data_IF_828122080163
#
_entry.id   IF_828122080163
#
_cell.length_a   1.000
_cell.length_b   1.000
_cell.length_c   1.000
_cell.angle_alpha   90.00
_cell.angle_beta   90.00
_cell.angle_gamma   90.00
#
_symmetry.space_group_name_H-M   'P 1'
#
loop_
_entity.id
_entity.type
_entity.pdbx_description
1 polymer ?
#
# COMPACT_ATOMS: atom_id res chain seq x y z
N UNK A 1 4.85 -5.95 1.64
CA UNK A 1 5.89 -7.34 0.96
C UNK A 1 4.64 -7.59 -0.11
N UNK A 2 5.44 -7.64 -1.69
CA UNK A 2 4.75 -7.80 -2.65
C UNK A 2 4.80 -9.34 -2.81
N UNK A 3 4.61 -10.54 -3.16
CA UNK A 3 5.44 -11.85 -3.97
C UNK A 3 6.25 -11.67 -4.86
N UNK A 4 6.94 -12.41 -4.73
CA UNK A 4 8.03 -12.84 -5.84
C UNK A 4 7.10 -13.47 -7.26
N UNK A 5 7.37 -12.65 -7.96
CA UNK A 5 6.32 -13.25 -9.51
C UNK A 5 7.29 -13.97 -10.19
N UNK A 6 6.67 -14.23 -11.30
CA UNK A 6 7.37 -14.93 -12.57
C UNK A 6 8.24 -13.89 -13.48
N UNK A 7 7.76 -12.12 -12.82
CA UNK A 7 8.21 -11.34 -13.28
C UNK A 7 9.18 -10.78 -12.52
N UNK A 8 9.75 -11.44 -11.77
CA UNK A 8 11.28 -11.16 -11.04
C UNK A 8 12.34 -11.79 -11.61
N UNK A 9 12.92 -10.87 -12.05
CA UNK A 9 14.28 -11.00 -13.27
C UNK A 9 15.19 -10.51 -12.44
N UNK A 10 16.02 -11.80 -12.18
CA UNK A 10 17.00 -11.97 -11.31
C UNK A 10 18.38 -11.84 -12.73
N UNK A 11 18.36 -12.07 -13.81
CA UNK A 11 19.15 -12.14 -14.85
C UNK A 11 19.85 -10.90 -15.71
N UNK A 12 19.66 -9.69 -15.08
CA UNK A 12 20.03 -8.44 -14.99
C UNK A 12 21.09 -8.51 -14.53
N UNK A 13 21.21 -9.02 -13.52
CA UNK A 13 22.48 -8.88 -12.35
C UNK A 13 23.18 -10.17 -12.40
N UNK A 14 22.77 -11.18 -12.31
CA UNK A 14 23.30 -12.74 -11.64
C UNK A 14 22.99 -13.64 -13.30
N UNK A 15 22.59 -13.20 -14.57
CA UNK A 15 23.49 -14.53 -16.26
C UNK A 15 24.93 -13.83 -15.66
N UNK A 16 25.30 -14.95 -16.30
CA UNK A 16 26.72 -15.00 -16.61
C UNK A 16 27.37 -13.66 -17.59
N UNK A 17 28.15 -13.51 -17.31
CA UNK A 17 28.96 -12.16 -17.39
C UNK A 17 28.39 -10.43 -16.62
N UNK A 18 27.12 -10.82 -15.81
CA UNK A 18 26.46 -9.55 -15.49
C UNK A 18 27.09 -9.35 -13.72
N UNK A 19 26.90 -8.17 -13.02
CA UNK A 19 27.45 -7.55 -12.27
C UNK A 19 27.90 -8.84 -11.15
N UNK A 20 26.71 -9.45 -11.04
CA UNK A 20 26.68 -10.71 -10.00
C UNK A 20 27.26 -11.84 -10.32
N UNK A 21 27.66 -12.68 -11.65
CA UNK A 21 28.02 -13.25 -12.32
C UNK A 21 29.08 -13.24 -13.06
N UNK A 22 30.48 -12.50 -12.46
CA UNK A 22 31.24 -12.30 -13.61
C UNK A 22 33.02 -12.41 -13.28
N UNK A 23 33.21 -13.33 -11.85
CA UNK A 23 33.94 -13.06 -11.18
C UNK A 23 34.75 -14.70 -11.99
N UNK A 24 35.75 -14.58 -12.34
CA UNK A 24 36.50 -15.45 -13.50
C UNK A 24 36.79 -17.24 -12.84
N UNK A 25 37.08 -16.64 -11.44
CA UNK A 25 37.55 -17.51 -10.22
C UNK A 25 36.76 -18.90 -10.07
N UNK A 26 35.34 -18.38 -10.60
CA UNK A 26 33.58 -19.20 -10.30
C UNK A 26 33.21 -20.03 -11.91
N UNK A 27 32.75 -21.12 -11.98
CA UNK A 27 32.27 -21.66 -12.94
C UNK A 27 30.79 -21.26 -13.06
N UNK A 28 30.55 -20.29 -14.22
CA UNK A 28 29.15 -20.11 -14.19
C UNK A 28 28.28 -20.83 -15.21
N UNK A 29 27.01 -21.00 -14.77
CA UNK A 29 26.45 -21.65 -15.80
C UNK A 29 26.20 -20.81 -17.09
N UNK A 30 25.94 -22.21 -17.87
CA UNK A 30 26.10 -21.49 -19.40
C UNK A 30 24.74 -21.56 -20.31
N UNK A 31 24.64 -20.88 -21.46
CA UNK A 31 23.30 -21.05 -22.04
C UNK A 31 22.92 -22.34 -22.70
N UNK A 32 24.00 -23.68 -22.69
CA UNK A 32 23.97 -24.56 -23.03
C UNK A 32 24.17 -25.99 -22.14
N UNK A 33 23.96 -24.86 -21.02
CA UNK A 33 23.78 -26.08 -20.05
C UNK A 33 22.43 -27.02 -20.11
N UNK A 34 22.13 -28.84 -20.20
CA UNK A 34 20.78 -28.95 -20.65
C UNK A 34 19.72 -28.45 -19.27
N UNK A 35 20.10 -28.34 -18.54
CA UNK A 35 18.69 -27.96 -17.39
C UNK A 35 18.17 -27.05 -17.96
N UNK A 36 19.31 -26.01 -18.50
CA UNK A 36 18.79 -24.03 -18.87
C UNK A 36 17.68 -24.74 -20.31
N UNK A 37 18.15 -25.23 -21.05
CA UNK A 37 17.81 -25.62 -21.99
C UNK A 37 16.21 -26.43 -22.42
N UNK A 38 16.23 -27.59 -21.18
CA UNK A 38 15.07 -27.88 -20.62
C UNK A 38 14.05 -26.92 -19.87
N UNK A 39 14.52 -26.08 -19.25
CA UNK A 39 13.48 -25.26 -18.85
C UNK A 39 12.94 -23.87 -19.32
N UNK A 40 13.62 -23.76 -20.63
CA UNK A 40 13.66 -22.15 -21.04
C UNK A 40 12.29 -21.93 -21.64
N UNK A 41 11.82 -22.71 -22.02
CA UNK A 41 10.27 -22.35 -22.35
C UNK A 41 9.04 -21.75 -21.75
N UNK A 42 9.48 -22.00 -19.83
CA UNK A 42 8.83 -21.49 -19.13
C UNK A 42 9.27 -19.94 -18.24
N UNK A 43 10.65 -19.88 -18.55
CA UNK A 43 11.03 -18.48 -17.96
C UNK A 43 12.72 -17.88 -18.74
N UNK A 44 12.85 -18.73 -19.85
CA UNK A 44 13.68 -17.90 -20.70
C UNK A 44 14.91 -18.11 -20.31
N UNK A 45 15.55 -18.81 -21.36
CA UNK A 45 17.23 -19.33 -20.96
C UNK A 45 18.16 -18.57 -19.70
N UNK A 46 18.13 -16.98 -20.00
CA UNK A 46 18.85 -16.50 -19.15
C UNK A 46 18.27 -15.56 -17.57
N UNK A 47 17.22 -16.53 -17.15
CA UNK A 47 16.35 -16.74 -15.67
C UNK A 47 16.80 -17.73 -15.05
N UNK A 48 16.52 -18.72 -15.80
CA UNK A 48 17.05 -20.10 -15.54
C UNK A 48 18.45 -20.40 -15.03
N UNK A 49 19.29 -19.78 -15.99
CA UNK A 49 20.64 -19.03 -15.88
C UNK A 49 21.27 -18.87 -14.62
N UNK A 50 20.45 -17.67 -14.86
CA UNK A 50 20.62 -16.73 -13.41
C UNK A 50 20.21 -17.03 -11.77
N UNK A 51 19.49 -18.21 -11.56
CA UNK A 51 18.73 -18.99 -10.67
C UNK A 51 19.66 -19.89 -10.39
N UNK A 52 20.57 -20.29 -11.40
CA UNK A 52 21.44 -21.31 -11.11
C UNK A 52 22.69 -20.55 -10.58
N UNK A 53 23.09 -19.66 -11.37
CA UNK A 53 24.33 -18.70 -10.65
C UNK A 53 24.22 -18.06 -9.39
N UNK A 54 22.63 -18.09 -8.26
CA UNK A 54 22.44 -17.80 -7.65
C UNK A 54 22.93 -18.67 -6.46
N UNK A 55 22.64 -20.00 -6.38
CA UNK A 55 23.13 -21.27 -6.09
C UNK A 55 24.61 -21.54 -6.11
N UNK A 56 25.39 -21.11 -7.05
CA UNK A 56 26.77 -20.97 -6.82
C UNK A 56 27.53 -20.52 -6.22
N UNK A 57 26.88 -18.79 -6.13
CA UNK A 57 27.08 -18.06 -5.07
C UNK A 57 26.57 -18.62 -4.01
N UNK A 58 25.79 -19.04 -3.55
CA UNK A 58 25.49 -19.00 -2.15
C UNK A 58 25.99 -20.19 -1.61
N UNK A 59 26.30 -21.51 -2.66
CA UNK A 59 27.31 -22.20 -2.01
C UNK A 59 28.76 -22.19 -1.96
N UNK A 60 29.03 -20.94 -2.74
CA UNK A 60 30.67 -20.61 -2.15
C UNK A 60 30.66 -19.73 -1.08
N UNK A 61 29.67 -18.41 -0.35
CA UNK A 61 29.60 -17.97 0.32
C UNK A 61 29.41 -18.73 1.45
N UNK A 62 28.45 -19.55 1.63
CA UNK A 62 27.71 -19.87 2.81
C UNK A 62 28.32 -21.67 3.14
N UNK A 63 29.41 -22.23 2.20
CA UNK A 63 29.38 -23.72 2.27
C UNK A 63 28.65 -24.51 2.15
N UNK A 64 27.64 -23.96 1.24
CA UNK A 64 26.81 -24.98 0.80
C UNK A 64 26.68 -26.16 -0.53
N UNK A 65 26.28 -27.27 -1.00
CA UNK A 65 25.89 -27.80 -1.80
C UNK A 65 24.51 -27.27 -2.38
N UNK A 66 23.60 -26.58 -2.65
CA UNK A 66 22.04 -26.42 -3.20
C UNK A 66 22.40 -26.37 -4.80
N UNK A 67 23.45 -26.34 -5.70
CA UNK A 67 23.95 -26.26 -6.57
C UNK A 67 23.45 -27.48 -6.90
N UNK A 68 23.79 -28.82 -6.26
CA UNK A 68 23.04 -30.32 -6.46
C UNK A 68 22.10 -30.80 -5.87
N UNK A 69 21.37 -30.13 -5.24
CA UNK A 69 20.25 -30.66 -4.35
C UNK A 69 18.38 -29.57 -4.88
N UNK A 70 18.68 -28.78 -6.11
CA UNK A 70 17.76 -28.78 -7.12
C UNK A 70 16.31 -29.60 -7.32
N UNK A 71 15.25 -28.90 -7.11
CA UNK A 71 14.60 -27.18 -6.65
C UNK A 71 15.30 -27.34 -5.09
N UNK A 72 15.44 -25.89 -5.09
CA UNK A 72 15.66 -25.51 -3.93
C UNK A 72 14.64 -24.31 -3.31
N UNK A 73 13.64 -24.87 -2.46
CA UNK A 73 12.90 -23.97 -1.76
C UNK A 73 13.68 -23.13 -0.87
N UNK A 74 13.80 -21.89 -1.45
CA UNK A 74 15.18 -20.85 -0.13
C UNK A 74 14.22 -20.82 1.29
N UNK A 75 13.03 -20.86 1.70
CA UNK A 75 11.84 -20.59 2.92
C UNK A 75 12.20 -22.09 3.52
N UNK A 76 13.09 -22.95 2.97
CA UNK A 76 13.17 -24.40 3.83
C UNK A 76 13.83 -24.00 4.90
N UNK A 77 15.12 -22.78 4.53
CA UNK A 77 15.84 -22.20 5.70
C UNK A 77 15.78 -21.27 6.13
N UNK A 78 15.15 -20.00 5.24
CA UNK A 78 14.73 -18.80 5.70
C UNK A 78 13.13 -18.60 5.97
N UNK A 79 13.25 -18.71 6.99
CA UNK A 79 11.45 -18.51 7.24
C UNK A 79 10.98 -17.29 6.46
N UNK A 80 9.79 -17.37 6.09
CA UNK A 80 9.00 -16.54 5.04
C UNK A 80 7.66 -16.62 5.91
N UNK A 81 7.24 -15.90 6.57
CA UNK A 81 5.99 -16.37 7.21
C UNK A 81 4.35 -16.06 5.93
N UNK A 82 4.24 -15.36 5.24
CA UNK A 82 3.64 -15.75 3.92
C UNK A 82 3.95 -17.24 3.35
N UNK A 83 4.51 -18.30 3.88
CA UNK A 83 4.74 -19.53 3.48
C UNK A 83 4.13 -20.18 4.95
N UNK A 84 4.12 -19.42 6.39
CA UNK A 84 3.65 -20.02 7.26
C UNK A 84 1.77 -20.03 7.69
N UNK A 85 1.11 -21.13 7.16
CA UNK A 85 -0.18 -20.59 6.37
C UNK A 85 -0.58 -21.42 8.13
N UNK A 86 0.07 -21.69 8.79
CA UNK A 86 -0.64 -22.40 9.96
C UNK A 86 -0.31 -21.80 11.36
N UNK A 87 0.62 -20.69 10.79
CA UNK A 87 1.23 -20.00 12.47
C UNK A 87 2.21 -20.42 13.21
N UNK A 88 2.72 -21.39 13.25
CA UNK A 88 3.44 -22.23 13.70
C UNK A 88 4.77 -21.68 14.22
N UNK A 89 5.27 -20.21 13.10
CA UNK A 89 6.61 -19.96 13.39
C UNK A 89 7.21 -20.85 12.56
N UNK A 90 8.94 -19.72 12.52
CA UNK A 90 9.79 -20.92 12.35
C UNK A 90 10.59 -22.17 12.73
N UNK A 91 10.80 -23.17 12.18
CA UNK A 91 11.00 -24.16 12.39
C UNK A 91 12.48 -24.67 11.81
N UNK A 92 12.72 -25.61 13.07
CA UNK A 92 13.93 -25.98 12.51
C UNK A 92 15.43 -25.15 12.17
N UNK A 93 15.99 -25.08 11.06
CA UNK A 93 17.15 -24.11 10.68
C UNK A 93 16.61 -22.71 10.52
N UNK A 94 15.31 -22.45 10.47
CA UNK A 94 14.65 -20.93 10.15
C UNK A 94 15.17 -20.22 11.66
N UNK A 95 14.64 -20.90 12.63
CA UNK A 95 15.26 -20.10 13.86
C UNK A 95 16.50 -19.56 14.42
N UNK A 96 17.44 -20.06 13.30
CA UNK A 96 18.89 -19.91 13.50
C UNK A 96 19.20 -18.80 12.55
N UNK A 97 18.39 -18.62 11.36
CA UNK A 97 18.86 -18.45 10.14
C UNK A 97 18.28 -16.68 9.64
N UNK A 98 19.11 -16.02 8.82
CA UNK A 98 17.76 -14.92 8.70
C UNK A 98 16.78 -15.22 8.06
N UNK A 99 15.47 -13.71 8.05
CA UNK A 99 14.69 -14.36 6.97
C UNK A 99 14.60 -14.43 5.70
N UNK A 100 13.76 -15.06 5.25
CA UNK A 100 13.38 -14.50 3.14
C UNK A 100 14.29 -12.95 3.05
N UNK A 101 13.12 -12.44 3.85
CA UNK A 101 13.07 -10.86 3.17
C UNK A 101 14.60 -10.29 3.86
N UNK A 102 15.12 -10.86 4.71
CA UNK A 102 16.98 -10.10 5.23
C UNK A 102 17.53 -10.24 4.26
N UNK A 103 17.74 -11.91 3.72
CA UNK A 103 18.11 -12.34 2.61
C UNK A 103 18.34 -11.70 1.42
N UNK A 104 16.97 -11.56 0.87
CA UNK A 104 16.69 -10.81 -0.28
C UNK A 104 17.07 -9.10 -0.05
N UNK A 105 16.13 -8.74 1.06
CA UNK A 105 16.17 -7.05 0.87
C UNK A 105 17.47 -6.54 1.69
N UNK A 106 18.26 -7.25 2.47
CA UNK A 106 19.34 -6.25 3.43
C UNK A 106 20.33 -6.51 2.56
N UNK A 107 20.85 -7.83 2.37
CA UNK A 107 21.80 -7.86 1.22
C UNK A 107 21.88 -7.00 0.18
N UNK A 108 20.78 -7.10 -0.44
CA UNK A 108 20.92 -6.21 -2.31
C UNK A 108 20.99 -4.75 -1.88
N UNK A 109 20.03 -4.40 -0.61
CA UNK A 109 20.49 -2.67 0.20
C UNK A 109 21.92 -2.85 0.69
N UNK A 110 22.35 -3.36 1.14
CA UNK A 110 24.09 -3.56 1.48
C UNK A 110 24.92 -3.23 0.76
N UNK A 111 24.99 -4.08 -0.64
CA UNK A 111 25.89 -3.90 -2.26
C UNK A 111 26.35 -2.73 -2.60
N UNK A 112 27.68 -2.72 -2.58
CA UNK A 112 28.10 -1.02 -3.53
C UNK A 112 29.03 -1.74 -4.83
N UNK A 113 28.81 -1.04 -5.38
CA UNK A 113 30.22 -0.50 -6.52
C UNK A 113 31.37 -0.66 -6.12
N UNK A 114 32.57 -0.53 -6.81
CA UNK A 114 33.74 -0.33 -6.69
C UNK A 114 33.77 0.92 -6.47
N UNK A 115 33.30 1.99 -6.63
CA UNK A 115 33.16 3.78 -6.26
C UNK A 115 32.27 4.03 -4.74
N UNK A 116 31.88 2.50 -4.46
CA UNK A 116 30.96 2.75 -3.31
C UNK A 116 29.82 3.30 -3.49
N UNK A 117 29.24 2.97 -4.26
CA UNK A 117 27.63 3.55 -4.79
C UNK A 117 26.59 2.60 -4.17
N UNK A 118 25.46 2.49 -4.05
CA UNK A 118 24.86 1.56 -4.43
C UNK A 118 24.23 0.79 -5.19
N UNK A 119 24.22 -0.01 -5.39
CA UNK A 119 23.87 -1.13 -6.78
C UNK A 119 22.22 -0.97 -6.89
N UNK A 120 21.79 -1.27 -5.60
CA UNK A 120 20.33 -0.86 -5.82
C UNK A 120 20.25 0.16 -5.31
N UNK A 121 19.70 1.36 -5.92
CA UNK A 121 19.53 2.76 -5.16
C UNK A 121 18.71 3.17 -4.17
N UNK A 122 18.55 3.81 -3.59
CA UNK A 122 16.94 4.42 -3.11
C UNK A 122 16.36 5.96 -3.43
N UNK A 123 15.32 6.11 -3.50
CA UNK A 123 15.34 7.70 -3.83
C UNK A 123 15.24 7.90 -5.25
N UNK A 124 15.21 6.78 -6.17
CA UNK A 124 14.91 6.93 -7.66
C UNK A 124 13.70 6.13 -7.93
N UNK A 125 12.66 6.58 -9.11
CA UNK A 125 12.17 5.71 -9.47
C UNK A 125 12.15 4.26 -9.35
N UNK A 126 10.62 3.82 -9.26
CA UNK A 126 11.01 2.37 -8.63
C UNK A 126 10.95 1.54 -9.71
N UNK A 127 11.18 1.92 -11.07
CA UNK A 127 11.70 0.63 -11.78
C UNK A 127 13.38 1.09 -12.01
N UNK A 128 14.03 1.46 -11.79
CA UNK A 128 15.06 1.24 -11.14
C UNK A 128 15.74 0.92 -9.99
N UNK A 129 14.60 0.51 -8.69
CA UNK A 129 14.89 -0.22 -7.28
C UNK A 129 14.00 -1.29 -7.46
N UNK A 130 12.64 -1.01 -6.86
CA UNK A 130 11.62 -2.02 -6.57
C UNK A 130 11.26 -3.35 -7.86
N UNK A 131 11.24 -2.38 -8.47
CA UNK A 131 10.69 -3.27 -10.27
C UNK A 131 11.63 -4.13 -10.57
N UNK A 132 13.11 -4.16 -10.00
CA UNK A 132 14.16 -5.16 -10.33
C UNK A 132 13.78 -6.08 -9.92
N UNK A 133 13.22 -6.72 -9.15
CA UNK A 133 12.52 -7.94 -8.48
C UNK A 133 11.62 -8.24 -8.07
N UNK A 134 10.39 -6.95 -7.91
CA UNK A 134 8.84 -7.38 -7.88
C UNK A 134 8.35 -6.74 -9.15
N UNK A 135 7.17 -7.68 -9.17
CA UNK A 135 6.12 -7.21 -10.46
C UNK A 135 5.76 -5.85 -10.66
N UNK A 136 6.04 -5.20 -11.78
CA UNK A 136 6.02 -3.88 -11.99
C UNK A 136 5.70 -3.40 -13.09
N UNK A 137 7.26 -4.05 -13.80
CA UNK A 137 7.18 -3.20 -15.54
C UNK A 137 6.34 -3.93 -16.52
N UNK A 138 5.89 -4.40 -16.25
CA UNK A 138 4.38 -4.89 -16.95
C UNK A 138 3.49 -5.03 -16.04
N UNK A 139 3.22 -5.66 -14.71
CA UNK A 139 2.27 -6.12 -14.24
C UNK A 139 1.77 -4.32 -12.86
N UNK A 140 2.69 -3.55 -13.49
CA UNK A 140 2.29 -2.49 -12.55
C UNK A 140 1.47 -2.59 -10.84
N UNK A 141 2.00 -3.21 -10.14
CA UNK A 141 1.54 -3.87 -9.21
C UNK A 141 1.17 -2.92 -8.08
N UNK A 142 1.88 -1.65 -8.26
CA UNK A 142 1.30 -0.29 -7.82
C UNK A 142 0.60 0.45 -8.87
N UNK A 143 -0.43 0.69 -9.07
CA UNK A 143 -1.45 1.31 -10.00
C UNK A 143 -2.71 2.27 -9.31
N UNK A 144 -3.04 2.20 -7.98
CA UNK A 144 -4.34 2.17 -7.44
C UNK A 144 -4.04 4.22 -7.29
N UNK A 145 -4.95 4.69 -6.71
CA UNK A 145 -5.19 6.18 -5.99
C UNK A 145 -3.88 6.70 -5.22
N UNK A 146 -3.08 6.22 -4.78
CA UNK A 146 -1.57 6.31 -4.62
C UNK A 146 -0.16 6.50 -5.71
N UNK A 147 -0.59 5.74 -6.53
CA UNK A 147 0.44 6.27 -7.88
C UNK A 147 -0.12 7.60 -8.60
N UNK A 148 -1.38 7.32 -8.55
CA UNK A 148 -2.38 8.32 -9.44
C UNK A 148 -1.82 9.75 -8.90
N UNK A 149 -1.57 9.61 -7.35
CA UNK A 149 -0.66 11.51 -6.95
C UNK A 149 0.71 11.27 -6.67
N UNK A 150 1.52 10.18 -7.78
CA UNK A 150 2.79 10.40 -7.43
C UNK A 150 3.13 9.56 -6.64
N UNK A 151 2.57 8.94 -5.45
CA UNK A 151 3.57 8.56 -4.27
C UNK A 151 3.74 6.87 -4.49
N UNK A 152 5.25 6.51 -4.62
CA UNK A 152 6.10 5.32 -4.95
C UNK A 152 5.88 4.38 -3.63
N UNK A 153 6.92 3.07 -4.13
CA UNK A 153 7.17 1.99 -2.83
C UNK A 153 7.52 2.28 -1.61
N UNK A 154 8.52 3.52 -1.98
CA UNK A 154 9.02 4.19 -1.26
C UNK A 154 8.66 4.85 -0.26
N UNK A 155 7.54 5.47 -0.27
CA UNK A 155 6.35 6.28 0.91
C UNK A 155 5.70 5.63 1.44
N UNK A 156 5.84 4.50 1.43
CA UNK A 156 5.43 3.62 2.19
C UNK A 156 6.29 2.66 3.32
N UNK A 157 7.20 2.25 2.53
CA UNK A 157 8.15 0.66 2.37
C UNK A 157 9.08 1.11 3.07
N UNK A 158 9.84 2.12 2.98
CA UNK A 158 11.69 2.34 3.08
C UNK A 158 12.03 1.63 1.84
N UNK A 159 12.89 2.24 2.00
CA UNK A 159 14.13 1.75 1.16
C UNK A 159 14.37 -0.21 1.18
N UNK A 160 15.13 -0.79 0.41
CA UNK A 160 15.55 -2.44 1.21
C UNK A 160 16.32 -2.73 2.37
N UNK A 161 16.77 -1.67 2.92
CA UNK A 161 17.71 -2.03 4.16
C UNK A 161 16.30 -1.53 5.75
N UNK A 162 15.09 -1.00 5.17
CA UNK A 162 13.96 -0.85 5.73
C UNK A 162 13.06 -2.13 6.00
N UNK A 163 13.18 -2.64 4.37
CA UNK A 163 12.03 -3.47 4.33
C UNK A 163 12.63 -5.03 4.32
N UNK A 164 13.97 -5.23 5.03
CA UNK A 164 14.74 -6.11 4.96
C UNK A 164 15.47 -6.34 6.46
N UNK A 165 14.70 -5.16 7.22
CA UNK A 165 14.83 -5.05 8.76
C UNK A 165 16.30 -4.61 9.18
N UNK A 166 17.07 -4.14 8.86
CA UNK A 166 18.93 -3.19 9.09
C UNK A 166 18.15 -2.97 10.27
N UNK A 167 17.47 -1.60 10.34
CA UNK A 167 16.86 -0.81 11.23
C UNK A 167 15.83 -1.26 12.65
N UNK A 168 16.28 -0.99 13.64
CA UNK A 168 14.92 -1.59 14.61
C UNK A 168 13.86 -0.38 14.13
N UNK A 169 12.50 -1.01 14.54
CA UNK A 169 11.21 -0.50 14.34
C UNK A 169 11.61 0.83 15.94
N UNK A 170 10.97 1.69 15.36
CA UNK A 170 10.58 2.83 16.76
C UNK A 170 9.21 2.83 17.26
N UNK A 171 9.16 3.64 18.15
CA UNK A 171 7.65 2.64 18.80
C UNK A 171 6.73 3.34 18.29
N UNK A 172 5.70 2.52 18.37
CA UNK A 172 4.12 2.02 17.38
C UNK A 172 4.37 1.69 16.34
N UNK A 173 5.70 1.15 15.71
CA UNK A 173 6.15 0.52 14.00
C UNK A 173 5.37 -0.44 14.08
N UNK A 174 5.47 -1.67 15.25
CA UNK A 174 5.23 -3.14 14.81
C UNK A 174 3.61 -2.89 15.21
N UNK A 175 3.07 -4.15 14.10
CA UNK A 175 1.39 -3.57 13.78
C UNK A 175 0.71 -3.89 15.14
N UNK A 176 1.46 -4.98 16.06
CA UNK A 176 0.81 -5.71 17.09
C UNK A 176 1.19 -4.44 18.68
N UNK A 177 2.15 -4.16 18.26
CA UNK A 177 2.64 -3.02 19.87
C UNK A 177 3.74 -3.76 19.99
N UNK A 178 3.97 -5.07 19.90
CA UNK A 178 4.70 -5.96 20.65
C UNK A 178 6.18 -6.16 20.25
N UNK A 179 6.52 -5.40 19.04
CA UNK A 179 7.90 -5.66 18.38
C UNK A 179 8.63 -4.42 18.45
N UNK A 180 8.43 -3.38 18.76
CA UNK A 180 8.73 -1.92 18.98
C UNK A 180 10.28 -1.96 19.66
N UNK A 181 11.31 -1.40 19.08
CA UNK A 181 13.07 -1.78 18.88
C UNK A 181 13.27 -3.03 18.35
N UNK A 182 12.62 -3.74 17.86
CA UNK A 182 12.92 -4.98 17.41
C UNK A 182 12.94 -5.23 15.60
N UNK A 183 13.79 -6.02 14.88
CA UNK A 183 13.05 -6.17 13.81
C UNK A 183 12.19 -5.87 12.87
N UNK A 184 12.11 -5.21 12.37
CA UNK A 184 10.70 -5.46 11.30
C UNK A 184 10.00 -6.69 11.09
N UNK A 185 9.04 -7.59 10.76
CA UNK A 185 8.33 -8.55 10.99
C UNK A 185 8.53 -8.86 9.07
N UNK A 186 8.66 -9.49 8.27
CA UNK A 186 8.32 -9.51 6.85
C UNK A 186 6.63 -9.86 6.85
N UNK A 187 6.20 -9.21 6.24
CA UNK A 187 4.38 -10.02 6.07
C UNK A 187 3.43 -9.38 7.29
N UNK A 188 4.21 -9.43 8.39
CA UNK A 188 3.62 -8.85 9.15
C UNK A 188 4.06 -7.18 9.97
N UNK A 189 4.67 -6.54 10.08
CA UNK A 189 4.56 -5.01 10.32
C UNK A 189 5.10 -4.71 8.91
N UNK A 190 3.50 -4.54 8.10
CA UNK A 190 3.39 -3.80 7.06
C UNK A 190 2.75 -2.35 7.09
N UNK A 191 3.06 -1.33 6.08
CA UNK A 191 2.29 0.04 5.93
C UNK A 191 0.86 -0.15 6.18
N UNK A 192 0.29 1.25 7.29
CA UNK A 192 -1.02 0.66 7.56
C UNK A 192 -1.84 1.81 6.93
N UNK A 193 -2.88 2.33 6.73
CA UNK A 193 -3.74 3.30 6.07
C UNK A 193 -3.48 4.38 7.09
N UNK A 194 -3.85 4.59 8.12
CA UNK A 194 -3.59 5.20 8.98
C UNK A 194 -2.23 5.83 9.68
N UNK A 195 -1.26 5.67 8.71
CA UNK A 195 0.03 6.01 8.81
C UNK A 195 -0.26 7.28 7.59
N UNK A 196 -1.10 7.66 6.87
CA UNK A 196 -1.35 8.70 5.95
C UNK A 196 -2.59 9.29 6.50
N UNK A 197 -3.90 8.38 6.49
CA UNK A 197 -4.82 8.79 6.59
C UNK A 197 -5.12 8.80 8.10
N UNK A 198 -4.27 10.35 8.79
CA UNK A 198 -3.96 9.84 10.45
C UNK A 198 -5.28 10.80 10.86
N UNK A 199 -6.68 10.84 10.56
CA UNK A 199 -7.57 11.35 10.71
C UNK A 199 -8.23 12.30 10.00
N UNK A 200 -9.03 13.04 10.78
CA UNK A 200 -9.84 14.06 9.91
C UNK A 200 -9.67 15.14 10.04
N UNK A 201 -10.40 16.26 9.19
CA UNK A 201 -10.16 17.37 8.62
C UNK A 201 -9.84 18.25 10.24
N UNK A 202 -10.26 17.82 11.41
CA UNK A 202 -10.07 18.76 12.63
C UNK A 202 -9.42 17.83 13.41
N UNK A 203 -9.00 16.78 13.47
CA UNK A 203 -7.90 16.08 14.66
C UNK A 203 -7.39 15.06 13.53
N UNK A 204 -6.07 15.56 13.11
CA UNK A 204 -5.12 14.64 12.34
C UNK A 204 -3.80 14.86 13.18
N UNK A 205 -3.12 13.48 12.61
CA UNK A 205 -1.80 14.30 12.89
C UNK A 205 -0.99 15.41 12.38
N UNK A 206 0.31 15.81 13.39
CA UNK A 206 1.17 17.01 12.85
C UNK A 206 2.43 16.79 13.92
N UNK A 207 3.38 17.48 13.34
CA UNK A 207 4.57 17.73 14.21
C UNK A 207 5.90 17.37 13.38
N UNK A 208 6.88 17.38 13.61
CA UNK A 208 8.05 17.61 12.93
C UNK A 208 8.15 16.29 12.25
N UNK A 209 8.95 15.95 11.11
CA UNK A 209 8.77 14.88 10.62
C UNK A 209 8.15 14.30 9.37
N UNK A 210 7.03 14.64 9.83
CA UNK A 210 5.41 14.66 8.94
C UNK A 210 5.79 14.80 7.72
N UNK A 211 5.82 14.50 6.33
CA UNK A 211 5.57 14.79 5.07
C UNK A 211 3.83 14.86 4.49
N UNK A 212 3.23 16.20 4.40
CA UNK A 212 1.83 16.50 4.11
C UNK A 212 1.74 16.29 2.60
N UNK A 213 0.83 16.05 1.75
CA UNK A 213 -0.39 16.12 -0.12
C UNK A 213 -0.46 17.16 0.45
N UNK A 214 -0.47 17.63 -0.13
CA UNK A 214 -0.87 19.25 -1.15
C UNK A 214 -2.53 19.81 -0.77
N UNK A 215 -2.81 18.75 0.25
CA UNK A 215 -4.22 19.14 0.75
C UNK A 215 -4.20 19.46 2.47
N UNK A 216 -3.21 19.22 2.92
CA UNK A 216 -3.15 19.30 4.44
C UNK A 216 -3.78 18.71 5.10
N UNK A 217 -3.53 17.64 4.59
CA UNK A 217 -4.62 16.57 5.38
C UNK A 217 -4.17 14.91 5.61
N UNK A 218 -3.52 14.45 4.46
CA UNK A 218 -3.06 13.30 4.38
C UNK A 218 -1.57 13.57 4.16
N UNK A 219 -0.89 12.62 4.60
CA UNK A 219 0.54 12.31 4.65
C UNK A 219 0.85 11.61 2.72
N UNK A 220 2.18 12.25 3.00
CA UNK A 220 2.54 11.84 1.70
C UNK A 220 3.59 10.57 2.32
N UNK A 221 3.94 10.06 3.26
CA UNK A 221 4.51 9.22 3.48
C UNK A 221 4.41 8.83 4.60
N UNK A 222 4.50 7.58 4.68
CA UNK A 222 3.63 6.42 6.11
C UNK A 222 4.74 6.77 7.56
N UNK A 223 6.00 7.28 7.12
CA UNK A 223 6.88 7.18 8.50
C UNK A 223 7.28 8.34 8.37
N UNK A 224 8.44 8.73 9.43
CA UNK A 224 8.33 10.22 9.63
C UNK A 224 10.00 10.15 9.10
N UNK A 225 10.76 11.73 8.28
CA UNK A 225 11.67 11.60 7.59
C UNK A 225 12.54 11.45 8.53
N UNK A 226 13.82 10.98 8.01
CA UNK A 226 14.83 10.42 8.82
C UNK A 226 14.36 9.28 9.19
N UNK A 227 13.63 8.80 9.79
CA UNK A 227 13.43 7.02 10.34
C UNK A 227 14.09 5.96 9.18
N UNK A 228 15.23 5.60 9.40
CA UNK A 228 15.59 4.57 8.37
C UNK A 228 14.93 3.34 8.34
N UNK A 229 14.06 3.01 9.62
CA UNK A 229 13.61 1.60 9.62
C UNK A 229 11.78 1.90 8.78
N UNK A 230 11.81 3.06 8.50
CA UNK A 230 10.45 3.42 7.89
C UNK A 230 9.30 2.98 8.60
N UNK A 231 9.59 2.91 9.96
CA UNK A 231 8.41 2.42 10.86
C UNK A 231 6.63 3.67 10.87
N UNK A 232 5.68 2.61 10.48
CA UNK A 232 4.90 2.95 10.09
C UNK A 232 3.85 3.59 11.12
N UNK A 233 3.17 5.36 10.60
CA UNK A 233 2.98 5.69 11.91
C UNK A 233 1.72 5.29 12.62
N UNK A 234 1.45 5.43 13.99
CA UNK A 234 -0.06 5.52 14.26
C UNK A 234 -0.69 6.35 14.23
N UNK A 235 -1.97 6.39 14.11
CA UNK A 235 -3.28 7.63 14.00
C UNK A 235 -3.26 7.60 15.76
N UNK A 236 -3.61 8.77 16.30
CA UNK A 236 -4.60 8.63 17.27
C UNK A 236 -5.91 8.93 17.37
N UNK A 237 -6.15 9.64 15.70
CA UNK A 237 -8.15 9.45 15.37
C UNK A 237 -8.26 8.26 14.47
N UNK A 238 -9.18 7.42 14.76
CA UNK A 238 -8.98 6.06 13.85
C UNK A 238 -9.96 6.07 12.98
N UNK A 239 -9.91 7.16 12.44
CA UNK A 239 -11.73 7.20 11.73
C UNK A 239 -11.23 6.50 10.31
N UNK A 240 -10.41 6.57 9.55
CA UNK A 240 -9.57 6.04 8.57
C UNK A 240 -8.63 4.64 8.74
N UNK A 241 -8.54 4.42 9.60
CA UNK A 241 -7.51 3.60 10.21
C UNK A 241 -8.25 1.62 9.98
N UNK A 242 -7.15 0.85 9.88
CA UNK A 242 -7.90 -0.66 9.29
C UNK A 242 -7.76 -1.28 11.14
N UNK A 243 -8.27 -2.09 10.69
CA UNK A 243 -8.53 -2.93 12.31
C UNK A 243 -7.15 -3.00 13.27
N UNK A 244 -8.03 -2.92 14.66
CA UNK A 244 -6.00 -2.71 15.36
C UNK A 244 -5.87 -4.41 14.92
N UNK A 245 -4.42 -4.19 15.13
CA UNK A 245 -3.74 -5.22 14.73
C UNK A 245 -3.99 -6.17 13.72
N UNK A 246 -4.14 -5.16 12.86
CA UNK A 246 -4.96 -5.75 11.28
C UNK A 246 -4.58 -5.60 9.78
N UNK A 247 -3.65 -6.25 9.25
CA UNK A 247 -3.51 -6.05 7.73
C UNK A 247 -4.94 -5.34 7.46
N UNK A 248 -4.52 -4.12 6.53
CA UNK A 248 -6.24 -3.87 5.71
C UNK A 248 -6.81 -4.83 4.83
N UNK A 249 -5.91 -5.67 3.97
CA UNK A 249 -6.50 -6.96 3.37
C UNK A 249 -7.29 -7.88 4.29
N UNK A 250 -6.78 -8.08 5.48
CA UNK A 250 -7.73 -8.46 6.68
C UNK A 250 -8.91 -7.72 6.85
N UNK A 251 -8.88 -6.98 7.16
CA UNK A 251 -9.99 -5.81 7.99
C UNK A 251 -11.36 -5.24 7.26
N UNK A 252 -12.36 -5.27 8.30
CA UNK A 252 -13.56 -5.52 7.67
C UNK A 252 -14.00 -3.93 8.57
N UNK A 253 -15.44 -3.42 7.65
CA UNK A 253 -16.09 -2.33 8.27
C UNK A 253 -17.62 -2.64 7.99
N UNK A 254 -18.68 -1.95 8.11
CA UNK A 254 -19.87 -1.65 7.82
C UNK A 254 -20.30 -2.86 7.56
N UNK A 255 -21.10 -3.25 8.12
CA UNK A 255 -22.18 -4.88 8.34
C UNK A 255 -20.95 -5.74 8.16
N UNK A 256 -19.40 -6.43 8.30
CA UNK A 256 -18.80 -6.50 8.18
C UNK A 256 -17.64 -6.91 6.65
N UNK A 257 -18.39 -5.87 5.71
CA UNK A 257 -17.37 -5.68 4.48
C UNK A 257 -16.17 -5.76 4.76
N UNK A 258 -15.55 -6.58 3.96
CA UNK A 258 -14.00 -6.22 3.94
C UNK A 258 -13.23 -5.13 2.68
N UNK A 259 -12.35 -4.32 4.11
CA UNK A 259 -12.29 -2.70 3.46
C UNK A 259 -11.74 -2.76 1.79
N UNK A 260 -11.50 -4.12 1.34
CA UNK A 260 -11.06 -4.24 -0.22
C UNK A 260 -12.28 -4.29 -1.09
N UNK A 261 -13.87 -4.51 -0.27
CA UNK A 261 -14.85 -3.79 -1.79
C UNK A 261 -15.34 -3.24 -1.91
N UNK A 262 -14.68 -1.67 -0.83
CA UNK A 262 -15.03 -0.54 -1.05
C UNK A 262 -14.28 0.23 -1.62
N UNK A 263 -13.00 -0.15 -1.12
CA UNK A 263 -11.50 0.52 -1.89
C UNK A 263 -11.11 0.03 -2.89
N UNK A 264 -11.19 -1.23 -3.34
CA UNK A 264 -9.90 -1.79 -4.08
C UNK A 264 -9.15 -2.87 -3.35
N UNK A 265 -8.37 -3.77 -4.29
CA UNK A 265 -7.20 -4.36 -3.52
C UNK A 265 -6.04 -3.34 -3.04
N UNK A 266 -5.13 -4.05 -2.41
CA UNK A 266 -4.09 -3.48 -1.80
C UNK A 266 -3.18 -2.93 -2.94
N UNK A 267 -2.63 -2.06 -3.32
CA UNK A 267 -1.66 -1.47 -4.32
C UNK A 267 -2.46 -1.13 -5.75
N UNK A 268 -3.88 -1.61 -6.02
CA UNK A 268 -4.78 -1.30 -6.82
C UNK A 268 -6.03 -0.29 -5.89
N UNK A 269 -5.78 0.17 -4.87
CA UNK A 269 -7.06 0.86 -4.45
C UNK A 269 -7.38 2.01 -5.66
N UNK A 270 -8.66 2.22 -5.42
CA UNK A 270 -9.58 3.42 -6.70
C UNK A 270 -9.49 4.31 -6.44
N UNK A 271 -9.40 5.74 -7.49
CA UNK A 271 -9.40 5.28 -8.39
C UNK A 271 -8.10 4.92 -9.37
N UNK A 272 -7.64 4.64 -10.31
CA UNK A 272 -6.70 4.56 -11.33
C UNK A 272 -6.62 5.89 -12.15
N UNK A 273 -5.88 6.31 -12.70
CA UNK A 273 -5.74 7.20 -13.13
C UNK A 273 -5.84 7.79 -14.66
N UNK A 274 -5.90 6.19 -15.36
CA UNK A 274 -6.34 6.00 -16.44
C UNK A 274 -7.89 5.97 -16.08
N UNK A 275 -9.01 6.56 -16.86
CA UNK A 275 -10.28 6.26 -16.76
C UNK A 275 -10.35 5.01 -17.52
N UNK A 276 -9.64 4.47 -18.50
CA UNK A 276 -10.60 3.22 -19.05
C UNK A 276 -9.36 2.15 -18.59
N UNK A 277 -8.80 1.97 -17.69
CA UNK A 277 -7.73 1.00 -16.79
C UNK A 277 -9.12 0.14 -16.35
N UNK A 278 -8.92 -1.44 -16.44
CA UNK A 278 -9.66 -2.11 -15.96
C UNK A 278 -10.03 -2.20 -14.42
N UNK A 279 -9.09 -1.44 -13.59
CA UNK A 279 -9.14 -1.33 -12.18
C UNK A 279 -10.41 -0.46 -11.77
N UNK A 280 -10.55 0.68 -12.80
CA UNK A 280 -11.92 1.35 -12.52
C UNK A 280 -13.48 0.17 -12.84
N UNK A 281 -13.36 0.01 -13.57
CA UNK A 281 -14.46 -0.80 -14.28
C UNK A 281 -15.66 -1.52 -13.36
N UNK A 282 -15.11 -1.71 -11.99
CA UNK A 282 -15.89 -2.08 -11.13
C UNK A 282 -16.75 -1.14 -10.45
N UNK A 283 -16.20 -0.18 -9.88
CA UNK A 283 -16.74 0.92 -9.63
C UNK A 283 -17.86 1.70 -10.48
N UNK A 284 -17.38 1.61 -11.73
CA UNK A 284 -18.16 2.42 -12.88
C UNK A 284 -19.31 1.62 -12.78
N UNK A 285 -19.38 0.26 -12.84
CA UNK A 285 -20.25 -0.72 -13.09
C UNK A 285 -21.56 -0.76 -11.75
N UNK A 286 -20.96 -0.66 -10.50
CA UNK A 286 -21.75 -0.38 -8.82
C UNK A 286 -22.62 0.71 -8.70
N UNK A 287 -21.41 2.01 -9.42
CA UNK A 287 -21.74 3.45 -8.87
C UNK A 287 -21.91 4.28 -9.89
N UNK A 288 -21.78 4.14 -11.18
CA UNK A 288 -21.75 4.81 -12.12
C UNK A 288 -20.51 6.17 -12.23
N UNK A 289 -19.75 5.59 -11.36
CA UNK A 289 -18.27 6.11 -11.67
C UNK A 289 -17.18 5.76 -11.27
N UNK A 290 -16.03 5.85 -11.44
CA UNK A 290 -14.66 5.47 -10.60
C UNK A 290 -14.48 5.73 -9.50
N UNK A 291 -13.60 5.46 -8.14
CA UNK A 291 -13.44 5.72 -7.16
C UNK A 291 -13.43 4.58 -6.44
N UNK A 292 -14.01 5.12 -4.85
CA UNK A 292 -14.08 4.40 -3.77
C UNK A 292 -15.41 4.31 -3.86
N UNK A 293 -16.31 3.00 -3.39
CA UNK A 293 -17.51 2.42 -3.39
C UNK A 293 -18.51 3.72 -2.36
N UNK A 294 -18.77 4.58 -2.70
CA UNK A 294 -19.69 6.01 -1.65
C UNK A 294 -21.07 5.47 -1.48
N UNK A 295 -21.70 5.33 -2.83
CA UNK A 295 -22.74 5.31 -3.32
C UNK A 295 -23.60 4.37 -2.53
N UNK A 296 -24.51 4.55 -1.42
CA UNK A 296 -24.73 3.58 -0.30
C UNK A 296 -25.83 2.44 -1.01
N UNK A 297 -26.89 3.22 -1.90
CA UNK A 297 -27.64 2.19 -3.13
C UNK A 297 -27.01 1.29 -3.47
N UNK A 298 -25.89 1.64 -3.58
CA UNK A 298 -24.97 -0.17 -4.65
C UNK A 298 -25.06 -1.34 -3.85
N UNK A 299 -25.80 -0.81 -2.43
CA UNK A 299 -26.06 -2.76 -1.93
C UNK A 299 -26.82 -2.55 -0.35
N UNK A 300 -27.80 -0.65 -0.65
CA UNK A 300 -28.91 -0.61 -0.12
C UNK A 300 -29.77 -0.40 -0.67
N UNK A 301 -31.25 -1.07 -0.78
CA UNK A 301 -32.64 -0.71 -1.58
C UNK A 301 -32.73 1.38 -1.86
N UNK A 302 -32.76 1.56 -2.84
CA UNK A 302 -33.20 3.02 -3.10
C UNK A 302 -34.53 3.32 -1.89
N UNK A 303 -33.89 4.41 -1.13
CA UNK A 303 -34.39 5.54 -0.09
C UNK A 303 -34.84 4.27 1.20
N UNK A 304 -34.86 2.83 1.68
CA UNK A 304 -34.97 1.80 2.39
C UNK A 304 -33.59 2.49 3.68
N UNK A 305 -32.61 3.18 3.51
CA UNK A 305 -31.91 4.07 4.39
C UNK A 305 -32.37 4.41 5.53
N UNK A 306 -32.49 4.74 6.56
CA UNK A 306 -33.11 5.64 7.31
C UNK A 306 -31.66 6.86 7.31
N UNK A 307 -31.81 8.21 7.51
CA UNK A 307 -30.78 8.99 7.38
C UNK A 307 -29.69 9.25 8.71
N UNK A 308 -28.58 9.10 8.45
CA UNK A 308 -27.80 9.11 9.51
C UNK A 308 -26.76 9.77 9.16
N UNK A 309 -25.54 9.57 10.10
CA UNK A 309 -24.34 10.07 9.78
C UNK A 309 -23.02 8.84 10.89
N UNK A 310 -23.65 7.46 10.76
CA UNK A 310 -23.31 6.30 10.86
C UNK A 310 -22.78 5.63 10.66
N UNK A 311 -22.68 6.15 8.64
CA UNK A 311 -21.83 5.39 7.74
C UNK A 311 -20.63 4.71 8.22
N UNK A 312 -20.16 4.17 7.07
CA UNK A 312 -18.72 4.15 6.69
C UNK A 312 -17.69 5.57 7.27
N UNK A 313 -16.55 5.13 8.31
CA UNK A 313 -16.04 6.71 8.27
C UNK A 313 -16.65 7.85 8.83
N UNK A 314 -18.37 7.42 9.40
CA UNK A 314 -19.04 8.44 10.11
C UNK A 314 -19.76 9.29 8.92
N UNK A 315 -20.02 8.90 7.40
CA UNK A 315 -20.47 9.60 6.64
C UNK A 315 -22.03 8.98 6.74
N UNK A 316 -22.31 10.26 6.42
CA UNK A 316 -24.04 10.75 5.97
C UNK A 316 -24.22 9.84 4.72
N UNK A 317 -25.58 10.03 4.28
CA UNK A 317 -26.02 9.25 3.29
C UNK A 317 -25.40 10.07 2.32
N UNK A 318 -25.17 9.61 1.53
CA UNK A 318 -24.28 10.49 -0.22
C UNK A 318 -25.70 10.32 -1.17
N UNK A 319 -25.85 11.11 -1.75
CA UNK A 319 -27.09 11.33 -3.44
C UNK A 319 -28.39 11.22 -3.06
N UNK A 320 -28.68 11.18 -1.56
CA UNK A 320 -29.95 11.23 -1.00
C UNK A 320 -30.53 12.64 -1.24
N UNK A 321 -31.72 12.91 -1.95
CA UNK A 321 -32.21 14.20 -1.77
C UNK A 321 -32.74 14.42 -0.30
N UNK A 322 -33.39 13.35 0.24
CA UNK A 322 -34.01 13.47 1.53
C UNK A 322 -32.75 14.42 2.44
N UNK A 323 -31.74 13.85 2.43
CA UNK A 323 -30.33 14.20 3.38
C UNK A 323 -30.44 16.01 3.06
N UNK A 324 -30.04 16.38 1.52
CA UNK A 324 -30.12 18.10 1.15
C UNK A 324 -31.09 18.45 1.02
N UNK A 325 -32.19 18.27 1.14
CA UNK A 325 -34.11 18.84 1.75
C UNK A 325 -34.21 18.87 3.26
N UNK A 326 -33.62 19.91 4.02
CA UNK A 326 -33.58 19.74 5.48
C UNK A 326 -33.50 18.86 6.43
N UNK A 327 -33.07 17.44 6.27
CA UNK A 327 -32.51 16.72 7.28
C UNK A 327 -31.81 16.56 7.55
N UNK A 328 -30.05 17.14 6.90
CA UNK A 328 -29.08 17.01 7.52
C UNK A 328 -28.61 18.20 9.00
N UNK A 329 -30.02 19.23 8.75
CA UNK A 329 -29.90 20.57 9.54
C UNK A 329 -30.33 19.76 10.96
N UNK A 330 -30.87 18.73 11.32
CA UNK A 330 -31.20 18.18 12.68
C UNK A 330 -29.71 17.25 13.24
N UNK A 331 -29.24 17.00 12.54
CA UNK A 331 -27.97 16.18 12.90
C UNK A 331 -26.84 17.17 12.62
N UNK A 332 -26.99 18.61 12.01
CA UNK A 332 -26.05 19.98 12.66
C UNK A 332 -26.29 19.98 13.71
N UNK A 333 -27.49 20.59 14.18
CA UNK A 333 -28.23 21.02 15.14
C UNK A 333 -28.01 20.15 16.41
N UNK A 334 -27.75 19.08 16.31
CA UNK A 334 -27.36 18.03 17.37
C UNK A 334 -25.63 18.02 17.84
N UNK A 335 -25.32 17.16 17.00
CA UNK A 335 -23.48 17.41 16.56
C UNK A 335 -23.06 18.12 15.26
N UNK A 336 -22.87 19.54 15.35
CA UNK A 336 -22.06 20.31 14.43
C UNK A 336 -20.66 19.88 14.30
N UNK A 337 -20.25 19.21 15.48
CA UNK A 337 -18.78 18.74 15.24
C UNK A 337 -18.35 17.43 14.21
N UNK A 338 -19.37 16.27 14.05
CA UNK A 338 -19.54 15.61 13.54
C UNK A 338 -19.40 16.13 11.79
N UNK A 339 -20.44 16.90 11.59
CA UNK A 339 -19.76 17.48 10.52
C UNK A 339 -19.32 18.01 10.11
N UNK A 340 -18.38 19.15 10.96
CA UNK A 340 -16.32 19.31 11.30
C UNK A 340 -15.62 18.70 11.00
N UNK A 341 -15.80 17.30 11.29
CA UNK A 341 -15.08 16.06 11.20
C UNK A 341 -14.69 16.14 9.56
N UNK A 342 -15.45 16.48 8.66
CA UNK A 342 -15.16 16.57 7.15
C UNK A 342 -15.14 17.41 6.50
N UNK A 343 -15.96 18.37 6.86
CA UNK A 343 -16.45 19.84 6.21
C UNK A 343 -15.55 20.77 6.61
N UNK A 344 -14.61 21.01 7.87
CA UNK A 344 -13.63 22.01 8.41
C UNK A 344 -14.31 22.32 9.38
N UNK A 345 -13.65 22.85 10.02
CA UNK A 345 -13.60 23.59 11.74
C UNK A 345 -14.63 24.80 11.27
N UNK A 346 -14.97 25.38 10.16
CA UNK A 346 -15.98 26.53 9.40
C UNK A 346 -16.32 25.95 8.21
N UNK A 347 -16.56 24.79 7.84
CA UNK A 347 -17.66 24.09 7.74
C UNK A 347 -17.42 25.00 5.79
N UNK A 348 -16.59 24.82 5.60
CA UNK A 348 -15.58 25.66 4.67
C UNK A 348 -15.87 24.40 3.14
N UNK A 349 -15.78 23.51 3.55
CA UNK A 349 -15.05 21.86 2.89
C UNK A 349 -13.96 21.61 2.75
N UNK A 350 -13.73 20.59 2.75
CA UNK A 350 -12.09 20.11 2.67
C UNK A 350 -12.12 18.68 2.24
N UNK A 351 -10.79 18.23 1.58
CA UNK A 351 -10.76 16.96 0.56
C UNK A 351 -11.69 15.62 1.02
N UNK A 352 -11.90 16.11 2.17
CA UNK A 352 -12.88 14.86 2.42
C UNK A 352 -14.08 14.94 2.45
N UNK A 353 -14.63 16.21 1.96
CA UNK A 353 -15.96 16.82 1.53
C UNK A 353 -16.11 16.62 0.07
N UNK A 354 -15.22 16.17 -0.64
CA UNK A 354 -15.16 16.35 -2.05
C UNK A 354 -16.68 15.64 -2.72
N UNK A 355 -17.09 16.29 -3.42
CA UNK A 355 -17.85 14.90 -4.35
C UNK A 355 -17.42 14.42 -5.22
N UNK A 356 -18.25 13.12 -5.54
CA UNK A 356 -17.37 12.05 -6.28
C UNK A 356 -17.94 12.06 -8.14
N UNK A 357 -19.12 12.59 -8.23
CA UNK A 357 -19.58 12.77 -9.52
C UNK A 357 -20.21 14.21 -9.48
N UNK A 358 -20.49 14.93 -10.22
CA UNK A 358 -21.55 16.34 -10.48
C UNK A 358 -23.09 15.72 -10.83
N UNK A 359 -23.82 16.70 -9.41
CA UNK A 359 -24.66 16.65 -9.17
C UNK A 359 -25.74 18.02 -8.47
N UNK A 360 -26.74 17.76 -9.16
CA UNK A 360 -27.81 18.96 -9.10
C UNK A 360 -28.58 18.68 -8.15
N UNK A 361 -29.36 19.78 -7.04
CA UNK A 361 -29.76 19.49 -5.75
C UNK A 361 -30.74 20.22 -5.73
N UNK A 362 -31.73 19.73 -5.35
CA UNK A 362 -32.63 20.85 -5.35
C UNK A 362 -32.24 21.49 -2.94
N UNK A 363 -32.68 22.64 -3.26
CA UNK A 363 -32.02 23.35 -1.58
C UNK A 363 -33.41 24.06 -1.64
N UNK A 364 -34.46 23.62 -0.99
CA UNK A 364 -35.27 24.89 -0.95
C UNK A 364 -36.41 25.21 -2.08
N UNK A 365 -36.26 26.55 -2.50
CA UNK A 365 -37.01 26.98 -3.49
C UNK A 365 -35.59 26.70 -4.85
N UNK A 366 -34.64 26.38 -4.48
CA UNK A 366 -33.32 26.50 -5.58
C UNK A 366 -32.48 25.47 -5.96
N UNK A 367 -31.74 25.30 -7.19
CA UNK A 367 -31.16 24.14 -7.80
C UNK A 367 -29.89 24.76 -7.29
N UNK A 368 -28.97 23.94 -6.58
CA UNK A 368 -27.32 24.27 -6.81
C UNK A 368 -26.68 22.71 -7.29
N UNK A 369 -25.71 23.16 -8.31
CA UNK A 369 -24.75 21.94 -8.97
C UNK A 369 -24.07 21.98 -8.26
N UNK A 370 -23.12 21.08 -7.42
CA UNK A 370 -22.20 20.54 -7.04
C UNK A 370 -21.40 20.00 -8.28
N UNK A 371 -19.52 20.61 -8.65
CA UNK A 371 -19.08 19.47 -9.72
C UNK A 371 -18.28 18.39 -8.78
N UNK A 372 -18.20 17.90 -10.06
CA UNK A 372 -17.19 16.70 -9.20
C UNK A 372 -15.89 16.76 -8.90
N UNK A 373 -15.47 17.16 -7.76
CA UNK A 373 -14.06 17.42 -7.01
C UNK A 373 -13.98 18.52 -6.33
N UNK A 374 -15.43 19.09 -6.47
CA UNK A 374 -15.86 20.25 -5.66
C UNK A 374 -15.72 19.51 -4.17
N UNK A 375 -14.89 20.75 -2.68
CA UNK A 375 -15.53 20.37 -1.60
C UNK A 375 -16.88 20.75 -1.00
N UNK A 376 -17.48 20.18 -0.41
CA UNK A 376 -19.21 21.18 -0.11
C UNK A 376 -18.58 21.79 1.11
N UNK A 377 -18.85 22.87 1.00
CA UNK A 377 -19.06 24.03 1.84
C UNK A 377 -20.82 23.93 2.30
N UNK A 378 -20.42 25.01 3.44
CA UNK A 378 -22.03 25.08 3.89
C UNK A 378 -22.56 26.06 3.06
N UNK A 379 -21.70 27.16 2.49
CA UNK A 379 -21.82 28.34 1.83
C UNK A 379 -22.22 28.41 0.63
N UNK A 380 -22.21 26.78 0.01
CA UNK A 380 -22.37 26.56 -1.33
C UNK A 380 -24.27 27.15 -1.37
N UNK A 381 -24.98 26.86 -0.43
CA UNK A 381 -26.23 26.33 0.10
C UNK A 381 -26.97 27.08 0.95
N UNK A 382 -26.48 27.89 1.59
CA UNK A 382 -26.90 28.58 3.00
C UNK A 382 -25.86 30.15 2.82
N UNK A 383 -26.50 30.86 3.85
CA UNK A 383 -25.44 32.14 3.75
C UNK A 383 -24.94 32.36 5.15
N UNK A 384 -23.68 32.65 5.14
CA UNK A 384 -23.01 32.87 6.63
C UNK A 384 -23.37 33.03 7.45
N UNK A 385 -24.01 33.82 7.51
CA UNK A 385 -25.15 34.73 8.69
C UNK A 385 -26.27 33.31 9.43
N UNK A 386 -26.66 32.42 8.74
CA UNK A 386 -27.51 31.88 8.96
C UNK A 386 -27.18 30.67 9.50
N UNK A 387 -25.60 29.94 9.77
CA UNK A 387 -24.76 29.08 10.31
C UNK A 387 -24.37 29.48 11.51
#
# INVERSE_FOLDING_TARGET
>A
MVPVSMEANCNTCHATGQIAANNPAMTWTSNDDPDVQAQQDSLGKSEVQAQKNVLILHDKQHDTNLQNQTPVLCASCHYSPALDLTGEGAKGMQKSLPTSSQVMHKTHGELRDAEGNPIIPTGVHVEKNCYQCHPGKTTQCQRGAMKTVGLECTACHGGLLAVGGKFPLLEGGSIDGTNDGGTRRPWVDLPRCQSCHTGDAVSHLKGEGLEFYTDGIRLAQAYKTGDDSASPLLAKNKRFAENENTLFRNSKGHGGIACEGCHGSTHAIWPHADANANDNLTAIQLQGHSGTIIECDTCHAPGSLEMTIDGPHGMHNVNDPRWTDHKHRNYYMLDPNACKACHGKQLEGTPLSKVAVTRTHRVEDRTVTLKKGQQVSCDLCHDKDDL
#
